data_IF_991694286756
#
_entry.id   IF_991694286756
#
_cell.length_a   1.000
_cell.length_b   1.000
_cell.length_c   1.000
_cell.angle_alpha   90.00
_cell.angle_beta   90.00
_cell.angle_gamma   90.00
#
_symmetry.space_group_name_H-M   'P 1'
#
loop_
_entity.id
_entity.type
_entity.pdbx_description
1 polymer ?
#
# COMPACT_ATOMS: atom_id res chain seq x y z
N UNK A 1 -40.64 15.14 -4.87
CA UNK A 1 -39.94 15.40 -6.01
C UNK A 1 -38.38 15.51 -5.28
N UNK A 2 -37.36 14.64 -6.04
CA UNK A 2 -35.91 15.06 -5.93
C UNK A 2 -35.57 16.20 -6.20
N UNK A 3 -34.16 16.45 -5.66
CA UNK A 3 -33.26 17.59 -6.22
C UNK A 3 -32.91 17.40 -7.73
N UNK A 4 -32.82 18.47 -8.44
CA UNK A 4 -32.37 18.64 -9.93
C UNK A 4 -31.04 17.79 -10.34
N UNK A 5 -31.12 16.72 -10.62
CA UNK A 5 -30.50 15.47 -11.30
C UNK A 5 -28.74 16.07 -11.61
N UNK A 6 -29.25 17.17 -12.31
CA UNK A 6 -27.75 18.49 -12.72
C UNK A 6 -26.44 18.67 -11.08
N UNK A 7 -27.70 18.93 -10.36
CA UNK A 7 -26.82 19.17 -9.05
C UNK A 7 -26.54 18.20 -7.82
N UNK A 8 -27.37 17.07 -8.26
CA UNK A 8 -27.26 15.69 -6.85
C UNK A 8 -25.74 16.12 -6.48
N UNK A 9 -24.92 15.78 -7.03
CA UNK A 9 -23.54 16.04 -6.48
C UNK A 9 -22.91 17.52 -6.00
N UNK A 10 -22.77 18.61 -6.48
CA UNK A 10 -22.97 19.71 -5.83
C UNK A 10 -23.72 19.85 -4.82
N UNK A 11 -25.19 19.16 -5.02
CA UNK A 11 -26.10 19.19 -3.12
C UNK A 11 -25.28 18.50 -2.11
N UNK A 12 -24.43 17.15 -2.42
CA UNK A 12 -24.21 16.57 -1.32
C UNK A 12 -22.57 17.35 -1.04
N UNK A 13 -21.98 17.64 -1.75
CA UNK A 13 -20.03 18.71 -2.04
C UNK A 13 -21.00 19.56 -1.14
N UNK A 14 -21.94 20.32 -1.15
CA UNK A 14 -22.04 22.00 -0.64
C UNK A 14 -22.54 21.32 1.05
N UNK A 15 -23.12 20.32 0.87
CA UNK A 15 -23.73 19.67 2.36
C UNK A 15 -22.62 19.55 3.26
N UNK A 16 -21.54 18.86 2.44
CA UNK A 16 -20.37 18.39 3.32
C UNK A 16 -19.37 19.37 3.96
N UNK A 17 -19.54 21.16 3.03
CA UNK A 17 -18.69 22.07 3.08
C UNK A 17 -17.54 21.55 2.80
N UNK A 18 -17.70 21.04 1.41
CA UNK A 18 -16.48 20.61 0.45
C UNK A 18 -16.55 21.00 -1.26
N UNK A 19 -17.68 21.83 -1.52
CA UNK A 19 -17.81 22.08 -2.79
C UNK A 19 -17.05 23.55 -2.79
N UNK A 20 -16.19 23.91 -3.72
CA UNK A 20 -15.10 25.21 -3.66
C UNK A 20 -15.52 25.55 -5.07
N UNK A 21 -14.83 26.98 -5.09
CA UNK A 21 -14.37 27.77 -6.63
C UNK A 21 -16.01 28.25 -7.00
N UNK A 22 -15.84 28.02 -8.37
CA UNK A 22 -16.92 28.75 -9.24
C UNK A 22 -18.18 27.73 -9.41
N UNK A 23 -18.03 26.73 -8.48
CA UNK A 23 -19.19 25.14 -9.01
C UNK A 23 -19.72 25.57 -7.71
N UNK A 24 -19.16 26.06 -6.62
CA UNK A 24 -19.85 26.36 -5.42
C UNK A 24 -20.79 27.74 -5.76
N UNK A 25 -20.02 28.67 -6.24
CA UNK A 25 -20.84 30.30 -6.79
C UNK A 25 -22.29 29.95 -8.17
N UNK A 26 -21.78 28.96 -8.53
CA UNK A 26 -22.85 28.44 -9.38
C UNK A 26 -24.30 27.54 -9.01
N UNK A 27 -23.75 26.62 -8.15
CA UNK A 27 -24.42 25.96 -7.06
C UNK A 27 -25.35 26.96 -6.35
N UNK A 28 -24.53 28.22 -5.14
CA UNK A 28 -25.09 28.92 -4.45
C UNK A 28 -26.76 29.84 -4.86
N UNK A 29 -26.12 30.30 -6.80
CA UNK A 29 -27.13 30.76 -7.08
C UNK A 29 -28.30 29.83 -7.58
N UNK A 30 -28.10 28.53 -8.10
CA UNK A 30 -29.24 27.52 -8.01
C UNK A 30 -29.84 27.37 -6.86
N UNK A 31 -29.36 27.44 -5.79
CA UNK A 31 -29.83 27.14 -4.38
C UNK A 31 -31.17 28.46 -4.14
N UNK A 32 -30.62 29.60 -4.25
CA UNK A 32 -31.36 30.96 -4.13
C UNK A 32 -32.88 30.40 -4.83
N UNK A 33 -33.17 29.97 -5.53
CA UNK A 33 -34.66 29.54 -6.00
C UNK A 33 -35.14 28.26 -6.30
N UNK A 34 -34.51 27.24 -5.72
CA UNK A 34 -34.74 25.89 -6.22
C UNK A 34 -35.06 25.25 -4.70
N UNK A 35 -36.40 24.71 -4.18
CA UNK A 35 -36.77 24.48 -2.97
C UNK A 35 -36.58 23.21 -2.84
N UNK A 36 -36.01 22.25 -3.82
CA UNK A 36 -35.88 20.93 -4.07
C UNK A 36 -34.32 20.65 -3.75
N UNK A 37 -33.46 21.10 -4.15
CA UNK A 37 -32.41 21.34 -4.05
C UNK A 37 -31.64 21.85 -2.29
N UNK A 38 -32.77 23.00 -1.77
CA UNK A 38 -32.91 23.20 -0.68
C UNK A 38 -33.13 22.07 0.38
N UNK A 39 -34.41 21.58 0.50
CA UNK A 39 -34.64 19.98 0.90
C UNK A 39 -33.37 18.97 1.11
N UNK A 40 -32.92 18.96 -0.15
CA UNK A 40 -31.59 17.97 -0.37
C UNK A 40 -30.43 18.55 0.75
N UNK A 41 -29.97 19.41 0.61
CA UNK A 41 -28.96 19.66 1.34
C UNK A 41 -29.24 19.95 2.69
N UNK A 42 -30.99 20.27 3.07
CA UNK A 42 -30.79 20.49 4.67
C UNK A 42 -30.84 18.60 5.28
N UNK A 43 -31.48 18.07 4.34
CA UNK A 43 -31.67 16.74 4.42
C UNK A 43 -30.29 15.93 4.98
N UNK A 44 -29.17 16.16 3.95
CA UNK A 44 -28.15 15.78 3.73
C UNK A 44 -27.19 16.59 5.03
N UNK A 45 -27.37 17.35 5.22
CA UNK A 45 -26.58 17.96 6.41
C UNK A 45 -27.43 17.76 8.23
N UNK A 46 -28.28 17.17 7.70
CA UNK A 46 -28.68 16.42 9.28
C UNK A 46 -28.52 15.11 9.06
N UNK A 47 -27.79 14.49 8.21
CA UNK A 47 -27.26 12.82 8.27
C UNK A 47 -25.98 12.93 8.71
N UNK A 48 -25.27 14.56 8.25
CA UNK A 48 -23.80 14.59 8.60
C UNK A 48 -23.68 14.67 9.84
N UNK A 49 -24.70 15.43 10.34
CA UNK A 49 -24.39 15.88 11.73
C UNK A 49 -24.85 14.42 12.56
N UNK A 50 -25.18 13.82 11.99
CA UNK A 50 -25.83 12.62 12.74
C UNK A 50 -24.28 11.70 12.93
N UNK A 51 -23.83 11.67 11.73
CA UNK A 51 -22.90 10.63 11.55
C UNK A 51 -20.97 11.64 12.42
N UNK A 52 -21.62 12.61 12.03
CA UNK A 52 -20.07 13.46 12.86
C UNK A 52 -19.89 12.88 14.51
N UNK A 53 -18.37 12.53 14.35
CA UNK A 53 -17.45 12.05 14.69
C UNK A 53 -17.24 13.23 15.66
N UNK A 54 -17.06 13.21 17.45
CA UNK A 54 -16.68 13.80 18.34
C UNK A 54 -15.83 14.36 17.86
N UNK A 55 -15.05 15.57 18.59
CA UNK A 55 -13.63 16.25 18.06
C UNK A 55 -12.72 15.72 18.73
N UNK A 56 -11.61 15.51 18.53
CA UNK A 56 -10.82 14.83 18.57
C UNK A 56 -10.00 15.16 20.23
N UNK A 57 -10.05 14.17 21.52
CA UNK A 57 -10.01 14.62 22.53
C UNK A 57 -7.92 14.84 22.79
N UNK A 58 -8.09 15.75 23.56
CA UNK A 58 -6.34 15.75 24.02
C UNK A 58 -5.74 14.73 24.27
N UNK A 59 -6.12 13.67 24.59
CA UNK A 59 -5.50 12.39 24.55
C UNK A 59 -5.24 12.07 23.44
N UNK A 60 -6.17 11.40 22.38
CA UNK A 60 -6.07 10.86 21.54
C UNK A 60 -5.11 11.73 20.25
N UNK A 61 -4.79 13.12 20.40
CA UNK A 61 -4.33 13.81 19.92
C UNK A 61 -2.70 13.67 20.25
N UNK A 62 -2.56 13.58 21.53
CA UNK A 62 -1.03 12.76 22.00
C UNK A 62 -0.72 11.63 21.72
N UNK A 63 -1.98 10.58 21.37
CA UNK A 63 -1.32 9.03 21.14
C UNK A 63 -1.25 9.39 19.74
N UNK A 64 -1.84 10.18 18.71
CA UNK A 64 -1.60 10.53 17.43
C UNK A 64 -0.23 10.85 17.23
N UNK A 65 -0.07 12.11 17.74
CA UNK A 65 1.15 12.38 17.88
C UNK A 65 2.77 11.48 17.90
N UNK A 66 3.30 11.65 16.74
CA UNK A 66 4.69 11.18 16.75
C UNK A 66 4.08 9.38 16.67
N UNK A 67 3.09 9.07 16.07
CA UNK A 67 2.99 7.48 15.77
C UNK A 67 3.78 7.08 14.69
N UNK A 68 3.54 7.88 13.21
CA UNK A 68 4.60 7.38 12.41
C UNK A 68 6.10 7.70 12.71
N UNK A 69 6.79 8.34 13.50
CA UNK A 69 8.08 8.18 14.02
C UNK A 69 8.46 7.08 15.18
N UNK A 70 7.10 6.86 15.64
CA UNK A 70 7.33 5.47 16.51
C UNK A 70 7.72 4.45 15.43
N UNK A 71 6.41 4.09 14.72
CA UNK A 71 6.35 2.82 13.60
C UNK A 71 7.56 2.53 12.77
N UNK A 72 8.03 3.76 12.49
CA UNK A 72 9.00 4.05 11.84
C UNK A 72 10.28 3.84 12.15
N UNK A 73 10.73 3.80 13.96
CA UNK A 73 11.84 3.73 14.48
C UNK A 73 11.42 2.26 15.28
N UNK A 74 10.76 1.78 14.78
CA UNK A 74 10.45 0.05 15.32
C UNK A 74 10.59 -0.60 14.61
N UNK A 75 10.21 0.00 13.05
CA UNK A 75 10.27 -0.64 11.69
C UNK A 75 12.31 -0.97 11.35
N UNK A 76 12.60 0.34 11.60
CA UNK A 76 14.51 0.41 11.07
C UNK A 76 14.58 -0.60 12.44
N UNK A 77 14.39 -0.65 13.08
CA UNK A 77 15.17 -1.06 14.48
C UNK A 77 14.99 -3.12 14.19
N UNK A 78 13.95 -3.28 13.75
CA UNK A 78 13.85 -4.86 13.46
C UNK A 78 14.63 -5.00 12.16
N UNK A 79 14.30 -4.33 11.03
CA UNK A 79 15.09 -4.47 9.64
C UNK A 79 16.92 -4.66 10.04
N UNK A 80 17.19 -3.44 11.29
CA UNK A 80 18.59 -3.76 11.73
C UNK A 80 19.21 -5.34 12.30
N UNK A 81 18.24 -5.47 13.06
CA UNK A 81 18.26 -7.14 13.68
C UNK A 81 18.37 -7.75 12.69
N UNK A 82 17.56 -7.98 11.48
CA UNK A 82 17.32 -8.95 10.66
C UNK A 82 18.91 -8.97 9.78
N UNK A 83 19.08 -7.92 9.75
CA UNK A 83 20.40 -7.76 8.86
C UNK A 83 21.82 -8.15 9.71
N UNK A 84 21.83 -7.59 10.31
CA UNK A 84 23.11 -8.38 11.71
C UNK A 84 22.72 -9.74 11.47
N UNK A 85 21.74 -10.63 12.09
CA UNK A 85 21.36 -11.49 11.87
C UNK A 85 21.58 -12.62 10.83
N UNK A 86 21.56 -12.07 9.63
CA UNK A 86 22.43 -12.66 8.63
C UNK A 86 24.00 -12.44 8.51
N UNK A 87 24.33 -11.47 8.95
CA UNK A 87 26.05 -11.50 8.63
C UNK A 87 26.23 -12.15 9.51
N UNK A 88 25.80 -12.56 10.85
CA UNK A 88 25.93 -13.40 12.00
C UNK A 88 26.19 -15.04 11.46
N UNK A 89 25.16 -15.51 10.86
CA UNK A 89 25.05 -16.88 10.44
C UNK A 89 26.29 -17.06 9.03
N UNK A 90 26.10 -16.21 8.40
CA UNK A 90 26.97 -16.12 6.95
C UNK A 90 29.05 -16.02 7.89
N UNK A 91 29.05 -15.83 8.78
CA UNK A 91 30.36 -15.58 9.48
C UNK A 91 30.51 -17.09 10.30
N UNK A 92 29.40 -17.53 11.02
CA UNK A 92 29.51 -18.26 11.52
C UNK A 92 29.60 -19.92 9.95
N UNK A 93 28.62 -19.88 9.17
CA UNK A 93 28.39 -21.23 8.06
C UNK A 93 30.31 -20.70 7.14
N UNK A 94 30.91 -19.34 7.33
CA UNK A 94 32.41 -19.10 6.75
C UNK A 94 33.45 -19.67 7.72
N UNK A 95 33.23 -19.81 9.22
CA UNK A 95 34.08 -20.37 9.77
C UNK A 95 34.50 -21.69 9.82
N UNK A 96 32.93 -21.94 9.68
CA UNK A 96 32.45 -23.64 9.68
C UNK A 96 33.27 -24.25 8.30
N UNK A 97 33.21 -23.71 7.09
CA UNK A 97 33.81 -23.99 6.10
C UNK A 97 35.27 -23.89 6.38
N UNK A 98 35.78 -23.23 7.14
CA UNK A 98 37.19 -23.08 6.94
C UNK A 98 38.15 -24.38 8.27
N UNK A 99 36.70 -24.35 9.37
CA UNK A 99 37.16 -25.65 9.58
C UNK A 99 36.88 -26.85 9.03
N UNK A 100 36.18 -27.14 8.35
CA UNK A 100 36.11 -28.16 7.47
C UNK A 100 37.21 -28.56 6.26
N UNK A 101 37.90 -27.23 5.96
CA UNK A 101 38.99 -27.27 5.21
C UNK A 101 40.05 -27.87 5.67
N UNK A 102 40.72 -27.39 7.31
CA UNK A 102 41.63 -27.19 8.18
C UNK A 102 41.19 -28.90 8.66
N UNK A 103 40.30 -29.47 8.75
CA UNK A 103 39.97 -31.18 9.73
C UNK A 103 40.61 -31.90 8.11
N UNK A 104 40.48 -31.29 6.66
CA UNK A 104 41.39 -32.34 5.60
C UNK A 104 40.35 -33.39 5.01
N UNK A 105 40.21 -34.16 4.05
CA UNK A 105 39.66 -35.37 3.42
C UNK A 105 39.63 -36.85 4.33
N UNK A 106 40.75 -36.05 5.56
CA UNK A 106 40.51 -37.53 5.98
C UNK A 106 40.16 -37.80 7.78
N UNK A 107 38.85 -36.53 7.58
CA UNK A 107 37.75 -36.40 8.55
C UNK A 107 36.45 -36.73 7.92
N UNK A 108 36.81 -36.52 6.58
CA UNK A 108 35.23 -36.47 5.93
C UNK A 108 35.14 -37.80 5.58
N UNK A 109 35.94 -38.99 5.13
CA UNK A 109 35.89 -40.16 5.16
C UNK A 109 35.37 -40.86 6.46
N UNK A 110 35.75 -40.24 7.40
CA UNK A 110 35.36 -41.12 8.86
C UNK A 110 33.77 -40.40 9.40
N UNK A 111 33.41 -39.69 8.55
CA UNK A 111 31.99 -39.65 8.81
C UNK A 111 31.38 -39.93 7.50
N UNK A 112 31.27 -40.43 6.43
CA UNK A 112 30.85 -41.30 5.44
C UNK A 112 30.76 -43.10 5.54
N UNK A 113 30.70 -43.44 7.30
CA UNK A 113 29.83 -44.11 7.73
C UNK A 113 28.31 -44.18 7.66
N UNK A 114 27.96 -44.88 6.90
CA UNK A 114 26.25 -45.37 6.87
C UNK A 114 25.98 -44.58 8.06
N UNK A 115 24.77 -43.43 7.90
CA UNK A 115 24.21 -43.27 8.91
C UNK A 115 22.83 -43.55 8.43
N UNK A 116 22.51 -44.53 9.10
CA UNK A 116 21.28 -45.12 9.62
C UNK A 116 19.98 -44.54 9.67
N UNK A 117 19.18 -43.46 8.61
CA UNK A 117 18.10 -43.01 8.51
C UNK A 117 17.03 -43.21 9.89
N UNK A 118 17.45 -42.05 10.72
CA UNK A 118 16.21 -41.87 12.08
C UNK A 118 15.13 -41.14 10.92
N UNK A 119 14.17 -41.40 10.90
CA UNK A 119 13.05 -40.28 10.65
C UNK A 119 13.01 -39.11 11.99
N UNK A 120 13.70 -38.02 11.85
CA UNK A 120 13.31 -36.67 12.23
C UNK A 120 12.47 -36.05 12.31
N UNK A 121 11.11 -35.72 12.21
CA UNK A 121 10.12 -34.68 12.25
C UNK A 121 10.50 -33.95 12.94
N UNK A 122 11.37 -33.27 12.80
CA UNK A 122 11.64 -32.07 12.92
C UNK A 122 11.22 -30.82 12.43
N UNK A 123 9.73 -30.75 11.96
CA UNK A 123 9.14 -29.53 11.41
C UNK A 123 9.67 -28.25 12.35
N UNK A 124 11.41 -28.09 11.49
CA UNK A 124 11.37 -26.57 12.04
C UNK A 124 10.76 -25.74 11.17
N UNK A 125 9.77 -24.81 11.94
CA UNK A 125 8.94 -23.77 11.69
C UNK A 125 10.09 -22.51 11.79
N UNK A 126 10.81 -22.34 10.54
CA UNK A 126 12.46 -21.73 10.19
C UNK A 126 11.33 -20.86 9.87
N UNK A 127 11.84 -19.73 10.77
CA UNK A 127 11.48 -17.71 10.61
C UNK A 127 11.44 -17.70 8.96
N UNK A 128 10.28 -17.73 8.82
CA UNK A 128 9.92 -16.88 7.16
C UNK A 128 8.32 -17.04 6.96
N UNK A 129 7.89 -16.48 7.71
CA UNK A 129 6.53 -15.61 6.48
C UNK A 129 7.38 -14.52 5.63
N UNK A 130 7.57 -15.46 4.77
CA UNK A 130 7.62 -14.65 3.59
C UNK A 130 6.10 -14.22 3.13
N UNK A 131 5.95 -12.87 2.97
CA UNK A 131 4.35 -12.49 2.79
C UNK A 131 4.47 -13.54 1.62
N UNK A 132 3.07 -14.55 1.49
CA UNK A 132 3.03 -15.13 0.06
C UNK A 132 2.68 -14.24 -0.95
N UNK A 133 2.96 -14.99 -2.10
CA UNK A 133 2.32 -13.93 -3.50
C UNK A 133 1.04 -13.73 -3.79
N UNK A 134 0.80 -14.71 -2.86
CA UNK A 134 -1.21 -14.28 -3.06
C UNK A 134 -1.66 -13.22 -2.39
N UNK A 135 -0.85 -13.18 -1.16
CA UNK A 135 -0.82 -11.88 -0.09
C UNK A 135 -0.65 -10.45 -0.49
N UNK A 136 0.52 -10.08 -1.20
CA UNK A 136 1.22 -9.44 -2.18
C UNK A 136 0.37 -8.97 -3.16
N UNK A 137 0.02 -9.89 -4.25
CA UNK A 137 -0.96 -9.58 -5.13
C UNK A 137 -2.54 -9.09 -4.42
N UNK A 138 -3.03 -9.40 -3.35
CA UNK A 138 -3.72 -9.13 -2.85
C UNK A 138 -4.10 -7.46 -2.27
N UNK A 139 -2.65 -7.27 -1.70
CA UNK A 139 -2.13 -5.85 -1.63
C UNK A 139 -2.46 -4.87 -2.81
N UNK A 140 -1.77 -5.53 -4.22
CA UNK A 140 -1.63 -4.73 -5.53
C UNK A 140 -3.18 -4.62 -6.03
N UNK A 141 -3.78 -5.72 -5.65
CA UNK A 141 -5.06 -5.24 -6.39
C UNK A 141 -5.84 -3.95 -5.54
N UNK A 142 -6.10 -4.11 -4.07
CA UNK A 142 -6.44 -3.07 -3.67
C UNK A 142 -6.17 -1.85 -3.98
N UNK A 143 -4.54 -1.54 -4.28
CA UNK A 143 -4.13 0.14 -3.96
C UNK A 143 -4.17 0.30 -5.79
N UNK A 144 -4.35 -0.72 -6.75
CA UNK A 144 -4.55 -0.18 -7.70
C UNK A 144 -3.79 -0.22 -8.55
N UNK A 145 -2.27 -0.90 -7.96
CA UNK A 145 -1.07 -0.92 -8.65
C UNK A 145 -1.04 -1.94 -10.01
N UNK A 146 -0.55 -2.04 -10.67
CA UNK A 146 -0.57 -3.11 -11.79
C UNK A 146 0.65 -4.01 -11.23
N UNK A 147 0.76 -4.99 -11.18
CA UNK A 147 1.41 -6.56 -10.94
C UNK A 147 3.18 -5.84 -11.62
N UNK A 148 4.31 -5.55 -10.60
CA UNK A 148 5.61 -5.43 -10.61
C UNK A 148 5.46 -6.90 -11.51
N UNK A 149 6.03 -6.86 -12.71
CA UNK A 149 6.43 -7.99 -13.49
C UNK A 149 8.08 -8.37 -12.89
N UNK A 150 8.46 -9.37 -12.65
CA UNK A 150 9.72 -9.64 -11.90
C UNK A 150 10.72 -10.39 -12.93
N UNK A 151 10.46 -9.39 -14.30
CA UNK A 151 11.58 -9.65 -14.74
C UNK A 151 13.00 -9.17 -14.80
N UNK A 152 13.33 -10.37 -14.11
CA UNK A 152 14.79 -10.22 -13.52
C UNK A 152 15.46 -10.58 -15.32
N UNK A 153 15.63 -9.31 -16.03
CA UNK A 153 16.46 -9.21 -17.27
C UNK A 153 16.85 -8.11 -17.60
N UNK A 154 17.37 -7.15 -18.12
CA UNK A 154 17.95 -6.26 -18.85
C UNK A 154 17.20 -4.67 -18.19
N UNK A 155 17.82 -4.26 -16.98
CA UNK A 155 18.38 -2.55 -17.36
C UNK A 155 19.67 -2.77 -17.15
N UNK A 156 20.81 -2.52 -18.28
CA UNK A 156 21.97 -2.56 -18.69
C UNK A 156 22.18 -1.39 -19.66
N UNK A 157 22.03 -0.10 -18.86
CA UNK A 157 22.61 1.40 -19.89
C UNK A 157 21.92 1.22 -21.18
N UNK A 158 21.74 2.47 -21.20
CA UNK A 158 21.26 3.50 -22.13
C UNK A 158 21.10 4.95 -20.94
N UNK A 159 21.84 5.31 -20.98
CA UNK A 159 22.73 6.97 -21.80
C UNK A 159 21.50 7.61 -22.71
N UNK A 160 21.18 8.68 -21.54
CA UNK A 160 21.10 10.25 -22.15
C UNK A 160 19.83 9.80 -23.65
N UNK A 161 18.70 10.91 -22.96
CA UNK A 161 17.86 10.95 -23.89
C UNK A 161 17.23 12.19 -22.73
N UNK A 162 17.54 13.61 -23.05
CA UNK A 162 16.97 14.91 -22.92
C UNK A 162 15.17 14.62 -22.77
N UNK A 163 14.74 15.15 -21.68
CA UNK A 163 13.00 15.08 -21.86
C UNK A 163 12.97 16.57 -21.88
N UNK A 164 12.60 17.19 -23.44
CA UNK A 164 12.14 18.51 -23.45
C UNK A 164 10.54 18.62 -22.86
N UNK A 165 10.33 18.85 -21.99
CA UNK A 165 8.75 19.03 -21.90
C UNK A 165 8.12 20.46 -22.59
N UNK A 166 8.06 20.00 -24.01
CA UNK A 166 7.02 20.74 -25.16
C UNK A 166 5.47 19.76 -24.98
N UNK A 167 4.34 20.33 -24.35
CA UNK A 167 3.88 21.73 -24.69
C UNK A 167 2.84 21.18 -25.65
N UNK A 168 1.41 20.96 -25.86
CA UNK A 168 0.27 20.80 -26.42
C UNK A 168 0.20 19.17 -27.26
N UNK A 169 -0.86 18.86 -27.82
CA UNK A 169 -2.22 19.04 -27.46
C UNK A 169 -3.02 17.72 -27.59
N UNK A 170 -4.48 17.27 -27.47
CA UNK A 170 -5.37 16.51 -28.37
C UNK A 170 -5.67 15.47 -28.03
N UNK A 171 -7.10 15.08 -28.15
CA UNK A 171 -7.93 14.01 -28.46
C UNK A 171 -8.07 13.21 -27.63
N UNK A 172 -8.72 13.21 -26.41
CA UNK A 172 -9.48 11.38 -25.79
C UNK A 172 -10.91 12.30 -26.16
N UNK A 173 -11.54 11.53 -27.29
CA UNK A 173 -12.43 11.21 -27.97
C UNK A 173 -12.71 9.50 -27.45
N UNK A 174 -12.35 9.56 -26.60
CA UNK A 174 -13.26 7.87 -26.00
C UNK A 174 -14.28 7.34 -25.76
N UNK A 175 -15.10 7.06 -26.38
CA UNK A 175 -16.24 6.03 -26.45
C UNK A 175 -16.27 5.09 -25.16
N UNK A 176 -16.77 5.83 -24.20
CA UNK A 176 -16.58 4.21 -23.11
C UNK A 176 -18.22 3.76 -23.31
N UNK A 177 -18.56 2.86 -24.13
CA UNK A 177 -20.05 2.19 -23.98
C UNK A 177 -19.61 0.69 -22.86
N UNK A 178 -20.85 1.44 -21.44
CA UNK A 178 -20.34 0.07 -20.63
C UNK A 178 -21.63 -0.82 -21.12
N UNK A 179 -20.93 -1.88 -21.31
CA UNK A 179 -21.73 -2.96 -21.65
C UNK A 179 -21.94 -3.89 -20.44
N UNK A 180 -23.68 -3.75 -20.02
CA UNK A 180 -24.15 -4.52 -19.15
C UNK A 180 -23.65 -6.12 -19.07
N UNK A 181 -23.48 -6.26 -17.63
CA UNK A 181 -24.06 -7.60 -17.13
C UNK A 181 -24.23 -7.83 -15.84
N UNK A 182 -25.83 -8.54 -15.68
CA UNK A 182 -26.33 -8.84 -14.80
C UNK A 182 -25.79 -9.70 -13.76
#
# INVERSE_FOLDING_TARGET
>A
MGACVEYEEQASLHAAGALEGEEATRFLSHLESCAACQAEVASTQELLGRVALPPQTPVEVRAQEGLGARTLAAWRREQTRRWMGRRALGSLAAVAAVVALMLGPSALERFRAPRTTAPDTVRTVGAREDVDAETLAAFEAWAGLEPLDDDGSEYSSSSDDELPWDGEDDAMDGDFDLGEAL
#
